data_IF_545631210709
#
_entry.id   IF_545631210709
#
_cell.length_a   1.000
_cell.length_b   1.000
_cell.length_c   1.000
_cell.angle_alpha   90.00
_cell.angle_beta   90.00
_cell.angle_gamma   90.00
#
_symmetry.space_group_name_H-M   'P 1'
#
loop_
_entity.id
_entity.type
_entity.pdbx_description
1 polymer ?
#
# COMPACT_ATOMS: atom_id res chain seq x y z
N UNK A 1 22.98 17.86 31.32
CA UNK A 1 23.08 16.80 32.32
C UNK A 1 23.41 15.36 31.16
N UNK A 2 24.58 14.75 31.42
CA UNK A 2 24.99 13.88 30.76
C UNK A 2 24.43 12.25 31.20
N UNK A 3 23.50 12.16 29.95
CA UNK A 3 22.78 10.98 30.08
C UNK A 3 23.56 9.88 30.06
N UNK A 4 24.55 9.33 30.24
CA UNK A 4 25.59 7.98 29.96
C UNK A 4 26.11 8.19 31.57
N UNK A 5 25.76 7.52 32.42
CA UNK A 5 26.40 6.80 33.87
C UNK A 5 27.38 5.57 33.26
N UNK A 6 28.29 5.53 32.62
CA UNK A 6 29.13 4.21 33.15
C UNK A 6 29.05 3.78 34.34
N UNK A 7 28.36 2.62 34.27
CA UNK A 7 28.25 1.35 35.48
C UNK A 7 29.60 0.64 35.91
N UNK A 8 30.35 1.20 37.23
CA UNK A 8 30.99 0.82 37.51
C UNK A 8 30.98 -0.77 37.68
N UNK A 9 31.96 -1.53 37.57
CA UNK A 9 31.79 -2.81 37.13
C UNK A 9 32.16 -3.78 38.14
N UNK A 10 32.20 -3.50 39.97
CA UNK A 10 32.94 -3.92 40.94
C UNK A 10 31.75 -4.68 41.91
N UNK A 11 30.57 -4.29 42.14
CA UNK A 11 29.84 -4.55 42.84
C UNK A 11 28.69 -5.53 42.81
N UNK A 12 29.02 -6.38 41.58
CA UNK A 12 27.72 -7.56 41.54
C UNK A 12 28.40 -8.62 41.87
N UNK A 13 27.43 -9.85 42.53
CA UNK A 13 28.00 -11.19 42.97
C UNK A 13 28.04 -12.23 42.07
N UNK A 14 26.91 -12.23 41.05
CA UNK A 14 26.86 -12.96 39.35
C UNK A 14 26.93 -12.19 38.23
N UNK A 15 27.42 -12.98 37.28
CA UNK A 15 27.13 -12.88 35.80
C UNK A 15 25.65 -12.77 35.95
N UNK A 16 24.71 -13.52 36.40
CA UNK A 16 22.72 -13.20 36.39
C UNK A 16 22.75 -11.81 36.53
N UNK A 17 23.16 -11.34 38.31
CA UNK A 17 22.91 -10.51 38.58
C UNK A 17 23.34 -9.35 37.81
N UNK A 18 24.05 -8.97 36.96
CA UNK A 18 24.72 -8.15 36.36
C UNK A 18 23.75 -8.07 35.15
N UNK A 19 23.51 -8.81 34.48
CA UNK A 19 22.85 -8.88 33.01
C UNK A 19 21.30 -8.74 33.28
N UNK A 20 20.60 -9.17 34.84
CA UNK A 20 19.22 -8.62 34.93
C UNK A 20 19.45 -6.92 35.20
N UNK A 21 20.21 -6.08 36.22
CA UNK A 21 20.17 -4.86 36.32
C UNK A 21 20.61 -4.20 34.63
N UNK A 22 21.41 -4.85 34.03
CA UNK A 22 21.57 -4.00 33.04
C UNK A 22 20.38 -4.42 31.85
N UNK A 23 19.40 -5.31 32.13
CA UNK A 23 18.11 -5.51 31.26
C UNK A 23 16.79 -3.93 31.95
N UNK A 24 17.16 -4.07 33.19
CA UNK A 24 16.23 -3.19 33.57
C UNK A 24 16.78 -1.48 33.24
N UNK A 25 18.12 -1.44 33.59
CA UNK A 25 18.49 -0.28 33.21
C UNK A 25 18.11 0.27 31.63
N UNK A 26 18.43 -0.65 30.86
CA UNK A 26 18.27 -0.54 29.13
C UNK A 26 16.66 -0.30 29.14
N UNK A 27 15.54 -0.78 29.80
CA UNK A 27 14.45 -0.76 30.06
C UNK A 27 13.84 0.75 30.27
N UNK A 28 14.59 1.20 31.72
CA UNK A 28 14.57 2.42 32.19
C UNK A 28 14.99 4.11 31.33
N UNK A 29 16.17 3.22 30.77
CA UNK A 29 16.65 4.24 29.96
C UNK A 29 15.67 4.39 28.54
N UNK A 30 14.71 3.47 27.97
CA UNK A 30 14.02 3.69 27.03
C UNK A 30 12.60 4.19 27.23
N UNK A 31 12.41 4.08 28.77
CA UNK A 31 10.98 4.61 29.31
C UNK A 31 11.32 6.21 29.53
N UNK A 32 12.73 6.35 30.16
CA UNK A 32 13.09 7.59 29.90
C UNK A 32 13.40 8.89 28.48
N UNK A 33 13.64 7.77 27.65
CA UNK A 33 13.34 8.61 26.32
C UNK A 33 11.83 8.97 26.19
N UNK A 34 11.33 7.56 26.03
CA UNK A 34 9.58 7.91 25.64
C UNK A 34 9.23 9.21 26.35
N UNK A 35 9.49 9.65 27.45
CA UNK A 35 8.68 10.46 28.38
C UNK A 35 9.86 12.22 28.19
N UNK A 36 10.48 11.79 28.21
CA UNK A 36 11.63 13.07 27.37
C UNK A 36 10.95 13.22 25.39
N UNK A 37 10.66 12.30 25.08
CA UNK A 37 10.29 13.10 23.94
C UNK A 37 8.26 13.42 23.75
N UNK A 38 8.10 12.87 24.53
CA UNK A 38 6.63 12.97 24.97
C UNK A 38 6.22 14.56 25.48
N UNK A 39 7.13 14.80 26.45
CA UNK A 39 7.59 15.97 26.95
C UNK A 39 7.78 17.19 26.18
N UNK A 40 9.04 16.95 25.12
CA UNK A 40 8.74 17.85 24.00
C UNK A 40 7.97 18.17 23.24
N UNK A 41 7.52 16.93 22.86
CA UNK A 41 6.29 17.08 21.80
C UNK A 41 4.91 17.81 22.48
N UNK A 42 4.75 18.08 23.62
CA UNK A 42 3.93 18.53 24.44
C UNK A 42 4.03 19.93 24.44
N UNK A 43 4.92 20.59 25.04
CA UNK A 43 5.58 21.83 25.24
C UNK A 43 5.66 22.59 23.42
N UNK A 44 6.24 21.51 22.52
CA UNK A 44 6.35 22.12 20.86
C UNK A 44 4.35 22.47 20.89
N UNK A 45 3.35 21.80 20.86
CA UNK A 45 1.87 21.71 20.81
C UNK A 45 1.74 22.94 21.47
N UNK A 46 1.89 22.77 22.84
CA UNK A 46 1.44 24.40 24.07
C UNK A 46 2.12 25.61 23.12
N UNK A 47 3.55 25.57 22.82
CA UNK A 47 4.18 26.77 22.02
C UNK A 47 3.10 27.06 20.34
N UNK A 48 2.99 26.04 19.63
CA UNK A 48 2.09 26.20 18.11
C UNK A 48 0.35 26.57 18.38
N UNK A 49 -0.06 26.17 19.95
CA UNK A 49 -1.44 26.64 20.69
C UNK A 49 -1.09 28.23 21.02
N UNK A 50 0.05 28.27 21.20
CA UNK A 50 -0.36 30.18 22.08
C UNK A 50 0.50 30.86 20.95
N UNK A 51 0.80 30.41 20.04
CA UNK A 51 1.49 31.25 18.46
C UNK A 51 0.09 31.22 18.09
N UNK A 52 -0.97 30.36 17.49
CA UNK A 52 -2.26 30.35 17.03
C UNK A 52 -2.96 31.09 18.14
N UNK A 53 -3.18 31.25 18.91
CA UNK A 53 -3.99 32.23 19.76
C UNK A 53 -3.75 33.60 19.77
N UNK A 54 -2.20 33.73 19.59
CA UNK A 54 -1.94 35.27 19.83
C UNK A 54 -1.98 35.79 18.10
N UNK A 55 -2.05 34.85 17.22
CA UNK A 55 -2.28 34.95 15.84
C UNK A 55 -3.57 35.55 15.83
N UNK A 56 -4.71 34.81 16.28
CA UNK A 56 -5.81 35.24 16.26
C UNK A 56 -6.84 36.13 17.23
N UNK A 57 -5.79 36.47 18.46
CA UNK A 57 -6.15 38.19 19.04
C UNK A 57 -5.41 39.12 18.24
N UNK A 58 -4.34 38.73 17.31
CA UNK A 58 -3.78 40.17 16.48
C UNK A 58 -4.76 40.08 15.10
N UNK A 59 -5.74 38.93 14.81
CA UNK A 59 -6.59 39.18 13.49
C UNK A 59 -7.78 39.77 14.48
N UNK A 60 -8.19 39.61 15.39
CA UNK A 60 -9.64 40.18 15.77
C UNK A 60 -9.54 42.06 16.38
N UNK A 61 -8.07 42.29 17.01
CA UNK A 61 -7.47 43.50 17.10
C UNK A 61 -7.66 44.53 16.11
N UNK A 62 -7.19 43.68 15.00
CA UNK A 62 -7.25 44.41 13.79
C UNK A 62 -8.43 44.91 12.77
N UNK A 63 -9.12 43.85 13.48
CA UNK A 63 -10.52 43.50 12.69
C UNK A 63 -11.82 44.62 13.46
N UNK A 64 -11.22 44.87 14.63
CA UNK A 64 -11.92 45.97 15.50
C UNK A 64 -11.66 47.08 15.56
N UNK A 65 -10.69 47.38 15.47
CA UNK A 65 -9.50 48.68 15.11
C UNK A 65 -9.94 49.92 13.94
N UNK A 66 -11.32 49.71 13.51
CA UNK A 66 -11.41 51.08 12.31
C UNK A 66 -11.39 52.14 13.02
N UNK A 67 -10.28 52.54 13.19
CA UNK A 67 -9.41 54.36 13.71
C UNK A 67 -7.95 53.82 14.54
N UNK A 68 -7.32 53.90 14.20
CA UNK A 68 -5.90 54.60 14.41
C UNK A 68 -4.83 54.83 13.61
N UNK A 69 -4.60 55.71 13.13
CA UNK A 69 -3.36 55.96 12.28
C UNK A 69 -2.11 55.59 13.29
N UNK A 70 -1.33 54.38 12.61
CA UNK A 70 0.05 54.13 12.88
C UNK A 70 0.73 54.11 11.86
N UNK A 71 1.69 55.32 11.87
CA UNK A 71 2.84 55.19 10.72
C UNK A 71 3.24 54.02 10.66
N UNK A 72 3.68 54.28 9.22
CA UNK A 72 4.36 53.04 7.81
C UNK A 72 5.52 52.93 9.16
N UNK A 73 6.07 51.47 9.13
CA UNK A 73 7.01 50.45 8.65
C UNK A 73 7.01 49.95 7.41
N UNK A 74 7.56 49.99 6.45
CA UNK A 74 7.48 49.76 5.06
C UNK A 74 8.14 48.03 5.19
N UNK A 75 8.38 47.11 6.38
CA UNK A 75 9.38 45.95 6.14
C UNK A 75 8.44 44.68 6.76
N UNK A 76 7.53 44.86 8.05
CA UNK A 76 6.76 43.72 8.42
C UNK A 76 5.55 43.20 7.57
N UNK A 77 4.99 44.37 6.78
CA UNK A 77 3.75 44.68 5.84
C UNK A 77 3.83 43.29 4.36
N UNK A 78 4.98 43.65 3.74
CA UNK A 78 4.78 42.50 2.80
C UNK A 78 5.28 41.41 3.35
N UNK A 79 6.20 40.95 3.87
CA UNK A 79 6.47 39.47 4.70
C UNK A 79 5.03 38.84 4.90
N UNK A 80 4.73 39.81 6.15
CA UNK A 80 3.86 39.26 6.57
C UNK A 80 2.44 38.54 5.21
N UNK A 81 1.80 39.83 4.62
CA UNK A 81 0.96 39.77 3.52
C UNK A 81 1.49 38.35 2.69
N UNK A 82 2.75 38.55 2.29
CA UNK A 82 3.65 37.53 1.48
C UNK A 82 3.41 36.23 2.45
N UNK A 83 3.11 35.77 3.38
CA UNK A 83 2.99 34.53 4.25
C UNK A 83 1.62 34.47 4.53
N UNK A 84 0.66 35.01 4.78
CA UNK A 84 -0.85 34.79 4.55
C UNK A 84 -1.50 34.65 3.53
N UNK A 85 -0.77 35.53 2.27
CA UNK A 85 -0.69 35.06 1.01
C UNK A 85 -0.48 33.51 1.16
N UNK A 86 0.43 32.65 0.93
CA UNK A 86 1.28 31.60 0.76
C UNK A 86 0.72 30.63 1.65
N UNK A 87 0.17 30.70 3.08
CA UNK A 87 -0.99 30.41 3.94
C UNK A 87 -1.96 30.03 3.49
N UNK A 88 -2.51 31.38 2.85
CA UNK A 88 -4.36 31.19 2.85
C UNK A 88 -3.69 30.03 1.03
N UNK A 89 -2.92 30.23 0.18
CA UNK A 89 -2.73 29.76 -0.54
C UNK A 89 -2.22 28.33 -0.71
N UNK A 90 -1.82 28.08 0.75
CA UNK A 90 -2.06 26.56 1.36
C UNK A 90 -2.92 26.09 2.03
N UNK A 91 -3.53 26.92 2.69
CA UNK A 91 -4.47 26.85 2.90
C UNK A 91 -5.90 26.61 1.81
N UNK A 92 -5.80 27.13 1.04
CA UNK A 92 -7.31 26.78 -0.23
C UNK A 92 -6.37 25.47 -0.77
N UNK A 93 -5.51 25.14 -1.23
CA UNK A 93 -4.44 23.78 -1.81
C UNK A 93 -5.33 22.55 -0.85
N UNK A 94 -4.92 22.81 0.90
CA UNK A 94 -5.92 21.85 1.41
C UNK A 94 -7.59 21.98 1.65
N UNK A 95 -7.83 23.26 1.08
CA UNK A 95 -9.70 23.01 1.58
C UNK A 95 -10.06 22.86 -0.23
N UNK A 96 -9.61 22.87 -0.82
CA UNK A 96 -10.53 22.08 -1.98
C UNK A 96 -9.95 20.47 -2.22
N UNK A 97 -11.21 19.98 -1.49
CA UNK A 97 -11.91 18.66 -1.44
C UNK A 97 -10.55 17.85 -0.58
N UNK A 98 -11.37 17.51 0.61
CA UNK A 98 -11.08 16.33 1.50
C UNK A 98 -11.44 15.20 0.61
N UNK A 99 -11.94 14.71 -0.47
CA UNK A 99 -12.18 13.22 -0.80
C UNK A 99 -10.77 12.29 -0.33
N UNK A 100 -11.27 11.40 0.76
CA UNK A 100 -10.64 10.54 0.88
C UNK A 100 -11.02 9.21 0.79
N UNK A 101 -10.41 8.47 0.24
CA UNK A 101 -10.68 6.83 -0.13
C UNK A 101 -9.71 6.04 0.21
N UNK A 102 -10.18 5.02 1.26
CA UNK A 102 -9.31 3.99 1.67
C UNK A 102 -8.39 4.70 2.76
N UNK A 103 -8.72 6.04 3.67
CA UNK A 103 -7.65 6.32 4.38
C UNK A 103 -6.81 7.43 3.82
N UNK A 104 -6.64 7.68 2.49
CA UNK A 104 -5.74 8.18 1.99
C UNK A 104 -6.55 9.55 0.83
N UNK A 105 -5.68 10.31 0.63
CA UNK A 105 -6.34 11.32 -0.41
C UNK A 105 -6.85 10.98 -1.54
N UNK A 106 -7.51 11.84 -2.37
CA UNK A 106 -8.05 11.68 -3.69
C UNK A 106 -8.09 12.71 -4.42
N UNK A 107 -7.39 12.95 -5.43
CA UNK A 107 -7.39 14.13 -5.66
C UNK A 107 -9.11 14.18 -6.98
N UNK A 108 -9.45 15.46 -7.74
CA UNK A 108 -10.71 16.06 -8.38
C UNK A 108 -10.94 14.79 -9.58
N UNK A 109 -9.83 14.22 -10.25
CA UNK A 109 -9.95 13.59 -11.51
C UNK A 109 -10.44 11.65 -10.58
N UNK A 110 -10.46 11.89 -9.38
CA UNK A 110 -10.74 10.35 -8.76
C UNK A 110 -9.13 9.30 -8.85
N UNK A 111 -8.11 10.18 -9.03
CA UNK A 111 -6.47 9.11 -8.34
C UNK A 111 -6.29 9.67 -7.08
N UNK A 112 -5.86 8.56 -6.68
CA UNK A 112 -5.50 8.67 -5.58
C UNK A 112 -3.98 9.40 -5.28
N UNK A 113 -3.87 9.65 -4.20
CA UNK A 113 -2.67 11.16 -3.83
C UNK A 113 -1.69 10.53 -3.05
N UNK A 114 -0.18 11.40 -3.42
CA UNK A 114 1.03 10.87 -3.13
C UNK A 114 0.92 10.20 -1.92
N UNK A 115 0.37 10.45 -0.68
CA UNK A 115 0.08 9.66 0.56
C UNK A 115 -0.26 8.14 0.40
N UNK A 116 -1.32 7.84 -0.49
CA UNK A 116 -1.07 6.52 -1.16
C UNK A 116 -0.24 6.20 -1.90
N UNK A 117 0.47 6.45 -2.52
CA UNK A 117 1.64 6.66 -3.76
C UNK A 117 2.62 5.93 -2.43
N UNK A 118 3.02 6.97 -1.21
CA UNK A 118 3.88 6.49 -0.21
C UNK A 118 3.66 5.48 0.34
N UNK A 119 2.61 5.12 1.07
CA UNK A 119 2.46 3.54 1.66
C UNK A 119 2.26 2.40 1.11
N UNK A 120 2.08 2.87 -0.31
CA UNK A 120 2.33 1.23 -1.20
C UNK A 120 3.17 1.37 -2.21
N UNK A 121 4.60 2.18 -1.68
CA UNK A 121 6.05 1.90 -2.23
C UNK A 121 5.94 2.27 -3.96
N UNK A 122 5.07 3.21 -4.11
CA UNK A 122 5.00 3.45 -5.98
C UNK A 122 5.66 4.72 -6.23
N UNK A 123 5.99 5.10 -7.70
CA UNK A 123 6.53 6.39 -8.10
C UNK A 123 5.36 7.49 -7.51
N UNK A 124 6.05 8.69 -6.92
CA UNK A 124 5.32 10.11 -6.46
C UNK A 124 4.19 10.28 -7.46
N UNK A 125 4.33 10.40 -9.07
CA UNK A 125 3.37 10.23 -9.72
C UNK A 125 2.70 9.40 -10.42
N UNK A 126 2.97 7.86 -10.05
CA UNK A 126 2.15 7.15 -10.74
C UNK A 126 0.68 6.92 -9.96
N UNK A 127 0.21 6.75 -11.29
CA UNK A 127 -1.35 7.06 -11.20
C UNK A 127 -2.16 5.80 -10.91
N UNK A 128 -3.53 5.77 -9.86
CA UNK A 128 -3.55 4.66 -9.78
C UNK A 128 -5.91 5.62 -9.26
N UNK A 129 -6.19 4.89 -10.14
CA UNK A 129 -8.02 5.35 -9.76
C UNK A 129 -8.07 4.51 -9.11
N UNK A 130 -8.93 6.03 -8.29
CA UNK A 130 -10.54 5.11 -7.14
C UNK A 130 -10.80 3.77 -7.49
N UNK A 131 -11.58 4.01 -8.56
CA UNK A 131 -12.28 3.20 -9.13
C UNK A 131 -11.63 1.15 -9.11
N UNK A 132 -10.60 1.85 -9.74
CA UNK A 132 -9.67 0.50 -9.80
C UNK A 132 -9.80 -0.18 -8.10
N UNK A 133 -9.22 0.52 -6.91
CA UNK A 133 -9.59 -0.56 -5.50
C UNK A 133 -10.60 -0.37 -5.20
N UNK A 134 -12.03 0.50 -5.62
CA UNK A 134 -13.40 0.02 -5.19
C UNK A 134 -13.49 -1.62 -5.90
N UNK A 135 -13.12 -1.55 -7.85
CA UNK A 135 -13.40 -3.13 -8.40
C UNK A 135 -12.51 -4.35 -7.30
N UNK A 136 -11.46 -4.00 -6.79
CA UNK A 136 -10.67 -4.95 -5.74
C UNK A 136 -11.23 -5.01 -5.04
N UNK A 137 -12.25 -4.48 -4.52
CA UNK A 137 -13.02 -4.42 -2.92
C UNK A 137 -14.03 -5.24 -3.09
N UNK A 138 -15.00 -5.08 -4.69
CA UNK A 138 -16.42 -5.21 -5.06
C UNK A 138 -15.97 -6.85 -5.26
N UNK A 139 -14.85 -7.34 -6.21
CA UNK A 139 -14.27 -8.70 -6.57
C UNK A 139 -14.53 -9.33 -5.44
N UNK A 140 -13.34 -8.97 -4.57
CA UNK A 140 -12.76 -10.21 -3.38
C UNK A 140 -14.15 -10.06 -2.12
N UNK A 141 -15.07 -9.38 -2.04
CA UNK A 141 -16.39 -9.49 -1.44
C UNK A 141 -17.05 -10.17 -1.82
N UNK A 142 -17.38 -9.74 -3.42
CA UNK A 142 -18.25 -10.91 -4.20
C UNK A 142 -18.19 -12.05 -4.46
N UNK A 143 -16.46 -12.51 -5.15
CA UNK A 143 -15.63 -13.98 -4.79
C UNK A 143 -15.71 -14.84 -3.52
N UNK A 144 -15.92 -14.06 -2.43
CA UNK A 144 -15.85 -14.91 -0.81
C UNK A 144 -17.24 -14.75 -0.61
N UNK A 145 -18.31 -14.54 -1.33
CA UNK A 145 -19.64 -14.44 -0.91
C UNK A 145 -20.19 -15.69 -0.18
N UNK A 146 -19.85 -17.08 -0.97
CA UNK A 146 -20.35 -18.70 -0.97
C UNK A 146 -19.72 -18.48 0.46
N UNK A 147 -18.49 -18.43 0.43
CA UNK A 147 -17.78 -19.30 1.88
C UNK A 147 -18.08 -17.90 2.67
N UNK A 148 -18.38 -16.75 3.15
CA UNK A 148 -19.15 -16.01 3.99
C UNK A 148 -20.33 -16.19 4.62
N UNK A 149 -21.43 -16.88 3.81
CA UNK A 149 -23.13 -17.34 3.78
C UNK A 149 -22.71 -18.68 4.40
N UNK A 150 -21.61 -19.81 3.77
CA UNK A 150 -21.63 -20.59 4.69
C UNK A 150 -21.15 -20.78 5.75
N UNK A 151 -20.73 -19.75 6.37
CA UNK A 151 -19.78 -19.44 8.09
C UNK A 151 -20.68 -19.02 8.42
N UNK A 152 -21.51 -18.29 8.06
CA UNK A 152 -22.58 -17.34 8.95
C UNK A 152 -22.34 -16.11 9.11
N UNK A 153 -21.53 -15.49 8.70
CA UNK A 153 -20.96 -14.09 8.42
C UNK A 153 -21.09 -12.88 7.27
N UNK A 154 -21.73 -11.80 7.84
CA UNK A 154 -22.06 -11.23 6.53
C UNK A 154 -20.71 -10.81 5.34
N UNK A 155 -19.56 -10.84 5.70
CA UNK A 155 -18.34 -10.60 5.02
C UNK A 155 -17.31 -11.17 5.56
N UNK A 156 -16.70 -12.01 4.46
CA UNK A 156 -15.56 -13.14 4.32
C UNK A 156 -13.92 -12.20 5.33
N UNK A 157 -13.84 -10.95 4.78
CA UNK A 157 -12.66 -9.80 4.93
C UNK A 157 -13.79 -8.78 5.93
N UNK A 158 -13.15 -8.68 7.51
CA UNK A 158 -13.37 -7.39 8.13
C UNK A 158 -12.72 -6.14 7.87
N UNK A 159 -11.11 -5.90 7.03
CA UNK A 159 -10.68 -4.99 6.51
C UNK A 159 -9.50 -5.49 5.45
N UNK A 160 -9.23 -4.90 4.15
CA UNK A 160 -8.49 -4.73 2.79
C UNK A 160 -7.46 -3.67 3.48
N UNK A 161 -6.36 -4.07 3.61
CA UNK A 161 -5.28 -2.84 3.32
C UNK A 161 -4.88 -2.45 1.56
N UNK A 162 -5.24 -1.69 1.02
CA UNK A 162 -5.37 -1.42 -0.69
C UNK A 162 -3.34 -1.04 -0.74
N UNK A 163 -2.95 -0.32 0.49
CA UNK A 163 -1.81 0.20 -0.09
C UNK A 163 -0.72 -1.10 0.14
N UNK A 164 -1.10 -1.71 0.85
CA UNK A 164 -0.30 -3.30 1.10
C UNK A 164 -0.35 -3.95 0.17
N UNK A 165 -1.68 -4.10 -0.27
CA UNK A 165 -2.17 -5.31 -1.78
C UNK A 165 -1.56 -4.74 -2.74
N UNK A 166 -1.77 -3.09 -2.76
CA UNK A 166 -0.93 -2.87 -4.20
C UNK A 166 0.44 -2.99 -4.09
N UNK A 167 1.09 -2.83 -2.64
CA UNK A 167 2.44 -3.02 -2.65
C UNK A 167 2.90 -3.90 -3.33
N UNK A 168 2.58 -5.03 -2.38
CA UNK A 168 3.04 -6.51 -3.04
C UNK A 168 3.13 -6.66 -4.61
N UNK A 169 1.73 -6.20 -5.56
CA UNK A 169 1.80 -6.41 -6.55
C UNK A 169 2.55 -5.63 -7.32
N UNK A 170 2.90 -4.38 -6.81
CA UNK A 170 3.45 -3.36 -7.69
C UNK A 170 5.48 -3.70 -7.61
N UNK A 171 5.58 -4.47 -6.44
CA UNK A 171 7.01 -5.28 -6.21
C UNK A 171 7.15 -6.55 -7.68
N UNK A 172 6.05 -7.11 -7.13
CA UNK A 172 6.11 -8.10 -8.29
C UNK A 172 6.25 -7.93 -9.44
N UNK A 173 5.77 -7.12 -10.31
CA UNK A 173 5.33 -6.33 -11.27
C UNK A 173 6.70 -5.59 -11.25
N UNK A 174 7.33 -4.74 -10.95
CA UNK A 174 8.83 -4.70 -11.11
C UNK A 174 9.64 -5.36 -11.38
N UNK A 175 9.62 -6.21 -11.02
CA UNK A 175 10.54 -7.38 -10.85
C UNK A 175 10.77 -8.30 -12.46
N UNK A 176 9.15 -7.93 -13.19
CA UNK A 176 8.60 -8.64 -14.32
C UNK A 176 9.39 -7.71 -15.00
N UNK A 177 9.03 -6.31 -15.17
CA UNK A 177 9.68 -5.42 -15.63
C UNK A 177 10.69 -5.25 -16.21
N UNK A 178 11.58 -5.46 -14.75
CA UNK A 178 13.29 -5.16 -14.92
C UNK A 178 13.82 -6.81 -15.64
N UNK A 179 13.20 -7.78 -15.89
CA UNK A 179 14.18 -8.69 -16.25
C UNK A 179 13.79 -8.32 -17.69
N UNK A 180 12.55 -8.43 -18.38
CA UNK A 180 12.23 -8.24 -19.59
C UNK A 180 13.32 -6.65 -20.10
N UNK A 181 13.04 -5.30 -20.03
CA UNK A 181 14.02 -4.58 -20.18
C UNK A 181 14.98 -3.89 -19.43
N UNK A 182 15.54 -4.67 -18.15
CA UNK A 182 16.55 -3.97 -17.76
C UNK A 182 16.71 -2.91 -16.99
N UNK A 183 15.79 -2.05 -17.18
CA UNK A 183 15.15 -0.84 -16.34
C UNK A 183 13.62 -0.69 -15.84
N UNK A 184 13.72 -0.67 -14.65
CA UNK A 184 12.46 -0.26 -13.93
C UNK A 184 11.54 1.04 -14.13
N UNK A 185 12.68 2.43 -14.51
CA UNK A 185 11.91 3.55 -15.19
C UNK A 185 11.25 3.34 -16.17
N UNK A 186 11.18 2.79 -17.41
CA UNK A 186 10.31 2.33 -18.34
C UNK A 186 8.62 2.53 -18.02
N UNK A 187 7.91 3.82 -18.30
CA UNK A 187 7.18 4.73 -18.35
C UNK A 187 5.86 4.20 -19.30
N UNK A 188 6.42 4.06 -20.71
CA UNK A 188 5.94 3.91 -22.03
C UNK A 188 6.25 2.65 -22.37
N UNK A 189 5.10 2.07 -22.84
CA UNK A 189 5.43 0.55 -23.67
C UNK A 189 4.66 0.84 -25.34
N UNK A 190 5.28 0.37 -26.19
CA UNK A 190 5.04 -0.02 -27.51
C UNK A 190 4.37 -1.88 -27.80
N UNK A 191 3.52 -1.90 -28.75
CA UNK A 191 2.98 -3.32 -29.20
C UNK A 191 4.13 -4.06 -28.99
N UNK A 192 5.38 -3.96 -29.58
CA UNK A 192 6.88 -4.27 -29.73
C UNK A 192 7.07 -5.11 -27.93
N UNK A 193 7.15 -4.04 -26.89
CA UNK A 193 7.69 -4.14 -26.31
C UNK A 193 6.71 -4.77 -25.53
N UNK A 194 5.35 -5.26 -25.57
CA UNK A 194 4.51 -5.74 -25.01
C UNK A 194 4.29 -7.06 -25.30
N UNK A 195 4.90 -7.67 -27.00
CA UNK A 195 5.10 -8.98 -27.25
C UNK A 195 6.25 -9.69 -26.23
N UNK A 196 7.25 -8.54 -26.55
CA UNK A 196 8.46 -8.71 -25.73
C UNK A 196 8.26 -9.47 -23.82
N UNK A 197 7.16 -9.19 -23.60
CA UNK A 197 6.91 -9.70 -21.88
C UNK A 197 6.41 -10.71 -21.88
N UNK A 198 7.12 -11.78 -20.78
CA UNK A 198 7.01 -13.00 -20.72
C UNK A 198 5.77 -13.33 -20.15
N UNK A 199 4.68 -14.45 -20.90
CA UNK A 199 3.31 -14.64 -21.04
C UNK A 199 3.12 -15.66 -19.85
N UNK A 200 4.11 -15.38 -18.54
CA UNK A 200 4.01 -16.18 -17.18
C UNK A 200 5.55 -16.54 -16.59
N UNK A 201 5.44 -17.07 -15.61
CA UNK A 201 6.46 -17.09 -14.87
C UNK A 201 6.08 -18.69 -13.71
N UNK A 202 6.94 -18.99 -13.25
CA UNK A 202 7.41 -20.00 -12.09
C UNK A 202 7.21 -19.41 -11.02
N UNK A 203 7.00 -19.45 -9.66
CA UNK A 203 7.38 -19.18 -8.45
C UNK A 203 7.80 -20.24 -7.61
N UNK A 204 8.76 -20.11 -6.77
CA UNK A 204 9.17 -21.41 -5.56
C UNK A 204 8.40 -20.06 -4.50
N UNK A 205 7.76 -20.90 -3.39
CA UNK A 205 7.53 -19.77 -2.25
C UNK A 205 8.17 -20.87 -1.33
N UNK A 206 8.96 -19.81 -0.67
CA UNK A 206 9.58 -20.62 0.59
C UNK A 206 8.64 -20.87 1.56
N UNK A 207 7.51 -20.10 2.06
CA UNK A 207 6.17 -20.32 2.91
C UNK A 207 4.97 -20.41 2.23
N UNK A 208 4.58 -21.67 2.25
CA UNK A 208 3.13 -21.91 1.89
C UNK A 208 2.28 -21.40 2.82
N UNK A 209 1.47 -21.06 2.76
CA UNK A 209 0.30 -20.52 3.62
C UNK A 209 -0.78 -20.25 3.10
N UNK A 210 -1.49 -21.44 3.20
CA UNK A 210 -2.65 -22.06 2.93
C UNK A 210 -4.49 -20.94 2.66
N UNK A 211 -3.82 -19.54 3.80
CA UNK A 211 -4.88 -18.55 4.16
C UNK A 211 -4.36 -17.17 3.06
N UNK A 212 -3.64 -16.88 3.04
CA UNK A 212 -2.71 -16.25 2.10
C UNK A 212 -2.01 -15.78 1.55
N UNK A 213 -1.32 -15.83 0.62
CA UNK A 213 0.09 -15.72 -0.29
C UNK A 213 0.96 -14.00 0.12
N UNK A 214 1.97 -14.53 0.26
CA UNK A 214 3.20 -13.60 0.57
C UNK A 214 3.81 -13.16 -0.92
N UNK A 215 3.16 -12.32 -2.09
CA UNK A 215 3.80 -12.16 -2.92
C UNK A 215 5.65 -12.05 -2.64
N UNK A 216 5.83 -11.24 -1.67
CA UNK A 216 7.30 -10.72 -1.55
C UNK A 216 7.98 -12.01 -0.78
N UNK A 217 7.33 -13.05 -0.45
CA UNK A 217 7.84 -14.53 -0.10
C UNK A 217 8.39 -15.07 -1.38
N UNK A 218 7.98 -14.76 -2.39
CA UNK A 218 7.91 -15.89 -3.79
C UNK A 218 8.71 -15.48 -4.45
N UNK A 219 9.79 -16.34 -4.82
CA UNK A 219 10.97 -16.29 -5.73
C UNK A 219 10.55 -16.93 -7.21
N UNK A 220 10.97 -15.44 -8.27
CA UNK A 220 10.50 -16.50 -9.38
C UNK A 220 11.59 -17.18 -9.80
N UNK A 221 11.46 -18.33 -10.02
CA UNK A 221 12.26 -19.86 -11.02
C UNK A 221 12.58 -19.51 -12.12
N UNK A 222 11.50 -19.30 -12.97
CA UNK A 222 11.52 -19.04 -14.23
C UNK A 222 10.79 -18.38 -15.20
N UNK A 223 10.78 -17.99 -16.43
CA UNK A 223 10.13 -17.45 -17.00
C UNK A 223 9.87 -17.63 -18.42
N UNK A 224 8.49 -17.28 -18.97
CA UNK A 224 8.16 -18.71 -20.21
C UNK A 224 7.45 -17.11 -21.17
N UNK A 225 8.67 -16.40 -22.39
CA UNK A 225 8.69 -15.71 -22.98
C UNK A 225 7.83 -15.75 -24.02
N UNK A 226 7.18 -17.29 -24.45
CA UNK A 226 6.72 -17.69 -25.10
C UNK A 226 5.26 -18.34 -24.76
N UNK A 227 4.23 -18.15 -25.30
CA UNK A 227 2.89 -18.82 -25.10
C UNK A 227 2.97 -20.47 -25.26
N UNK A 228 4.01 -21.21 -26.13
CA UNK A 228 4.17 -22.32 -25.94
C UNK A 228 4.56 -22.66 -25.17
N UNK A 229 6.16 -22.16 -24.76
CA UNK A 229 6.79 -22.34 -23.12
C UNK A 229 5.94 -22.58 -22.31
N UNK A 230 5.21 -21.69 -22.03
CA UNK A 230 4.36 -21.39 -20.72
C UNK A 230 3.37 -22.65 -20.91
N UNK A 231 2.89 -22.79 -22.22
CA UNK A 231 1.81 -24.26 -22.11
C UNK A 231 2.57 -25.43 -21.90
N UNK A 232 3.75 -25.93 -22.28
CA UNK A 232 3.93 -26.85 -22.66
C UNK A 232 4.67 -27.03 -20.47
N UNK A 233 4.96 -25.97 -19.97
CA UNK A 233 5.26 -26.16 -18.48
C UNK A 233 4.00 -26.47 -17.83
N UNK A 234 2.68 -25.97 -18.13
CA UNK A 234 1.80 -26.57 -17.90
C UNK A 234 0.99 -27.64 -17.88
N UNK A 235 1.20 -28.34 -19.36
CA UNK A 235 0.80 -29.62 -19.79
C UNK A 235 2.10 -30.62 -18.98
N UNK A 236 3.30 -30.29 -18.83
CA UNK A 236 4.23 -30.98 -17.82
C UNK A 236 3.82 -31.41 -16.16
N UNK A 237 3.40 -30.35 -15.68
CA UNK A 237 3.02 -29.96 -14.49
C UNK A 237 1.56 -30.95 -14.13
N UNK A 238 0.74 -30.80 -15.38
CA UNK A 238 -0.30 -31.66 -15.08
C UNK A 238 0.11 -32.80 -15.55
N UNK A 239 0.40 -33.30 -16.33
CA UNK A 239 1.23 -35.52 -16.62
C UNK A 239 2.05 -35.38 -15.71
N UNK A 240 2.84 -34.67 -14.73
CA UNK A 240 3.78 -35.09 -13.73
C UNK A 240 3.04 -35.11 -12.38
N UNK A 241 1.74 -34.46 -12.72
CA UNK A 241 1.01 -34.20 -11.14
C UNK A 241 1.73 -33.51 -10.31
N UNK A 242 2.70 -32.17 -10.89
CA UNK A 242 3.61 -31.73 -9.74
C UNK A 242 2.82 -29.87 -9.78
N UNK A 243 3.18 -29.26 -8.59
CA UNK A 243 3.00 -28.12 -8.66
C UNK A 243 4.47 -27.24 -9.03
N UNK A 244 4.40 -27.10 -10.25
CA UNK A 244 5.33 -25.58 -10.40
C UNK A 244 5.45 -24.61 -10.36
N UNK A 245 4.53 -24.24 -9.66
CA UNK A 245 4.23 -22.44 -9.18
C UNK A 245 3.87 -21.61 -10.50
N UNK A 246 2.92 -22.06 -11.57
CA UNK A 246 2.91 -21.91 -12.82
C UNK A 246 1.88 -20.43 -13.01
N UNK A 247 2.35 -19.06 -13.14
CA UNK A 247 1.17 -17.88 -13.06
C UNK A 247 1.24 -17.13 -14.24
N UNK A 248 -0.01 -16.46 -15.18
CA UNK A 248 -0.11 -16.79 -16.48
C UNK A 248 0.48 -15.14 -16.04
N UNK A 249 0.57 -14.71 -17.47
CA UNK A 249 0.72 -12.85 -17.46
C UNK A 249 0.20 -12.72 -18.99
N UNK A 250 -0.64 -11.93 -18.96
CA UNK A 250 -1.28 -11.34 -20.37
C UNK A 250 -0.94 -10.13 -20.11
N UNK A 251 -0.23 -9.32 -21.36
CA UNK A 251 0.21 -8.05 -21.51
C UNK A 251 -0.51 -7.58 -23.20
N UNK A 252 -1.55 -8.08 -23.43
CA UNK A 252 -1.83 -7.87 -24.84
C UNK A 252 -2.95 -6.85 -24.37
N UNK A 253 -2.80 -6.07 -25.77
CA UNK A 253 -3.84 -4.74 -25.97
C UNK A 253 -5.08 -5.15 -25.40
N UNK A 254 -5.31 -6.21 -25.63
CA UNK A 254 -6.68 -6.59 -24.86
C UNK A 254 -7.31 -6.72 -23.64
N UNK A 255 -6.00 -7.20 -22.69
CA UNK A 255 -5.92 -7.38 -21.08
C UNK A 255 -5.86 -5.76 -20.88
N UNK A 256 -5.77 -4.88 -21.30
CA UNK A 256 -5.75 -3.08 -21.00
C UNK A 256 -7.15 -2.86 -21.51
N UNK A 257 -8.50 -3.48 -21.85
CA UNK A 257 -9.55 -3.05 -21.93
C UNK A 257 -10.40 -3.36 -20.56
N UNK A 258 -11.25 -2.55 -20.93
CA UNK A 258 -12.30 -2.81 -19.65
C UNK A 258 -13.23 -4.19 -20.63
N UNK A 259 -13.76 -5.14 -19.92
CA UNK A 259 -14.39 -5.96 -20.57
C UNK A 259 -16.15 -5.89 -20.17
N UNK A 260 -16.92 -6.74 -21.07
CA UNK A 260 -18.59 -6.27 -20.72
C UNK A 260 -18.78 -7.60 -20.24
N UNK A 261 -19.00 -8.01 -19.25
CA UNK A 261 -19.02 -9.13 -18.53
C UNK A 261 -21.05 -9.00 -18.20
N UNK A 262 -21.05 -10.32 -18.15
CA UNK A 262 -22.12 -10.61 -17.85
C UNK A 262 -22.57 -10.91 -15.94
N UNK A 263 -23.73 -10.62 -15.51
CA UNK A 263 -23.04 -10.62 -14.02
C UNK A 263 -22.87 -11.49 -13.12
N UNK A 264 -22.70 -13.14 -13.49
CA UNK A 264 -22.59 -14.33 -13.27
C UNK A 264 -20.98 -14.42 -13.13
N UNK A 265 -20.28 -13.79 -14.63
CA UNK A 265 -19.18 -13.51 -14.71
C UNK A 265 -18.53 -12.51 -13.94
N UNK A 266 -19.03 -11.12 -14.06
CA UNK A 266 -18.56 -10.26 -12.87
C UNK A 266 -18.01 -10.50 -11.58
N UNK A 267 -18.82 -11.62 -10.99
CA UNK A 267 -18.49 -12.22 -9.89
C UNK A 267 -17.24 -12.70 -9.66
N UNK A 268 -16.70 -13.44 -10.93
CA UNK A 268 -15.32 -14.06 -10.52
C UNK A 268 -14.46 -13.45 -11.58
N UNK A 269 -14.38 -12.74 -11.94
CA UNK A 269 -13.09 -11.96 -12.66
C UNK A 269 -13.16 -10.11 -12.44
N UNK A 270 -11.72 -9.92 -12.25
CA UNK A 270 -11.56 -8.83 -11.96
C UNK A 270 -11.25 -8.21 -12.71
N UNK A 271 -12.22 -6.97 -12.83
CA UNK A 271 -12.45 -6.24 -14.32
C UNK A 271 -12.45 -4.71 -14.08
N UNK A 272 -11.15 -3.97 -13.56
CA UNK A 272 -10.97 -2.92 -13.24
C UNK A 272 -11.35 -1.72 -14.79
N UNK A 273 -12.17 -0.34 -14.56
CA UNK A 273 -12.11 0.36 -15.57
C UNK A 273 -11.02 0.51 -16.13
N UNK A 274 -10.84 0.31 -17.54
CA UNK A 274 -9.27 0.94 -18.16
C UNK A 274 -9.49 2.24 -18.38
N UNK A 275 -10.99 2.80 -19.10
CA UNK A 275 -10.96 4.04 -19.13
C UNK A 275 -10.21 4.95 -19.05
N UNK A 276 -9.84 4.87 -17.48
CA UNK A 276 -9.01 5.84 -16.58
C UNK A 276 -7.35 5.63 -17.13
N UNK A 277 -7.13 4.88 -17.93
CA UNK A 277 -6.03 4.38 -18.21
C UNK A 277 -5.44 4.58 -19.83
N UNK A 278 -6.27 5.91 -20.74
CA UNK A 278 -5.84 5.70 -22.00
C UNK A 278 -4.67 5.31 -22.43
N UNK A 279 -4.80 5.03 -23.48
CA UNK A 279 -3.63 4.39 -24.42
C UNK A 279 -2.94 5.96 -24.44
N UNK A 280 -1.21 6.29 -24.45
CA UNK A 280 -1.43 7.69 -24.92
C UNK A 280 -0.96 7.89 -26.91
N UNK A 281 -1.19 9.13 -27.39
CA UNK A 281 -1.51 9.35 -28.60
C UNK A 281 -0.64 8.57 -29.64
N UNK A 282 0.72 8.03 -29.45
CA UNK A 282 1.36 7.19 -30.34
C UNK A 282 1.19 6.75 -30.22
N UNK A 283 -0.04 5.52 -29.55
CA UNK A 283 -0.59 4.19 -29.57
C UNK A 283 0.38 3.35 -28.36
N UNK A 284 1.58 3.78 -27.57
CA UNK A 284 1.91 3.33 -26.96
C UNK A 284 1.24 3.20 -25.42
N UNK A 285 1.04 1.93 -24.63
CA UNK A 285 0.83 2.31 -23.06
C UNK A 285 1.51 2.95 -22.08
N UNK A 286 0.65 3.20 -21.15
CA UNK A 286 1.72 3.95 -19.86
C UNK A 286 1.63 2.44 -18.85
N UNK A 287 2.57 2.64 -17.72
CA UNK A 287 3.35 2.10 -16.83
C UNK A 287 1.71 1.35 -15.73
N UNK A 288 1.29 2.21 -15.74
CA UNK A 288 -0.20 1.89 -14.74
C UNK A 288 -1.36 1.22 -15.74
N UNK A 289 -1.24 1.83 -16.86
CA UNK A 289 -2.10 0.50 -17.86
C UNK A 289 -1.60 -0.63 -18.08
N UNK A 290 -0.26 -0.98 -18.11
CA UNK A 290 0.43 -2.13 -17.68
C UNK A 290 0.18 -3.21 -16.54
N UNK A 291 0.64 -2.54 -15.58
CA UNK A 291 0.22 -3.02 -14.42
C UNK A 291 -1.50 -3.39 -13.85
N UNK A 292 -2.57 -2.37 -14.49
CA UNK A 292 -3.68 -2.68 -14.49
C UNK A 292 -3.60 -4.45 -15.06
N UNK A 293 -3.00 -4.54 -16.03
CA UNK A 293 -3.23 -5.45 -16.84
C UNK A 293 -2.66 -7.22 -16.24
N UNK A 294 -1.25 -6.68 -15.69
CA UNK A 294 -0.72 -7.44 -14.38
C UNK A 294 -1.75 -7.58 -13.28
N UNK A 295 -2.60 -6.89 -12.62
CA UNK A 295 -3.84 -7.04 -11.76
C UNK A 295 -4.97 -8.08 -12.67
N UNK A 296 -5.29 -8.02 -13.26
CA UNK A 296 -6.28 -8.59 -14.07
C UNK A 296 -5.42 -10.45 -14.49
N UNK A 297 -4.38 -10.62 -14.52
CA UNK A 297 -3.90 -11.58 -14.42
C UNK A 297 -3.53 -12.65 -13.61
N UNK A 298 -3.60 -11.83 -12.37
CA UNK A 298 -3.53 -12.52 -10.84
C UNK A 298 -4.69 -12.09 -10.21
N UNK A 299 -5.35 -11.87 -10.66
CA UNK A 299 -7.18 -11.27 -9.77
C UNK A 299 -7.13 -10.54 -8.31
N UNK A 300 -5.88 -10.00 -8.77
CA UNK A 300 -5.89 -8.89 -7.87
C UNK A 300 -6.42 -9.38 -5.92
N UNK A 301 -6.38 -10.44 -5.48
CA UNK A 301 -6.80 -10.91 -3.90
C UNK A 301 -6.22 -10.20 -3.25
N UNK A 302 -6.94 -9.86 -2.30
CA UNK A 302 -5.68 -9.66 -0.92
C UNK A 302 -4.36 -10.77 -0.18
N UNK A 303 -3.51 -10.03 0.12
CA UNK A 303 -2.48 -11.02 0.41
C UNK A 303 -2.06 -10.56 1.91
N UNK A 304 -0.81 -11.66 2.32
CA UNK A 304 -0.39 -11.32 3.63
C UNK A 304 -0.26 -10.39 4.22
N UNK A 305 -0.31 -10.14 5.55
CA UNK A 305 -0.92 -8.49 6.42
C UNK A 305 -1.34 -7.71 5.27
N UNK A 306 -1.86 -7.43 4.32
CA UNK A 306 -3.03 -6.86 3.76
C UNK A 306 -4.14 -7.10 3.90
N UNK A 307 -5.03 -7.89 5.03
CA UNK A 307 -6.39 -8.64 4.91
C UNK A 307 -6.14 -9.44 6.16
N UNK A 308 -7.31 -8.55 7.01
CA UNK A 308 -7.91 -9.25 8.03
C UNK A 308 -9.17 -10.04 7.87
N UNK A 309 -9.32 -11.20 8.33
CA UNK A 309 -10.50 -12.07 8.18
C UNK A 309 -10.99 -12.24 9.15
N UNK A 310 -12.45 -12.39 9.24
CA UNK A 310 -13.63 -11.91 9.92
C UNK A 310 -13.03 -13.03 10.91
N UNK A 311 -13.65 -12.94 12.28
CA UNK A 311 -13.05 -13.67 13.11
C UNK A 311 -13.24 -15.08 13.41
N UNK A 312 -15.02 -15.62 12.71
CA UNK A 312 -15.15 -16.73 12.72
C UNK A 312 -14.96 -17.76 11.35
N UNK A 313 -14.04 -16.91 10.11
CA UNK A 313 -13.28 -17.23 9.07
C UNK A 313 -12.42 -17.43 9.64
N UNK A 314 -11.60 -16.82 10.24
CA UNK A 314 -10.20 -16.88 10.48
C UNK A 314 -10.33 -18.19 11.61
N UNK A 315 -11.22 -18.55 12.45
CA UNK A 315 -10.68 -19.38 13.24
C UNK A 315 -11.24 -20.70 12.36
N UNK A 316 -12.34 -20.62 11.42
CA UNK A 316 -12.62 -21.90 10.62
C UNK A 316 -11.41 -22.59 9.70
N UNK A 317 -10.50 -21.36 9.17
CA UNK A 317 -9.68 -21.59 8.35
C UNK A 317 -7.95 -22.23 8.75
N UNK A 318 -8.28 -21.40 10.37
CA UNK A 318 -7.26 -22.43 11.25
C UNK A 318 -7.11 -23.63 11.84
N UNK A 319 -8.78 -24.16 11.90
CA UNK A 319 -9.28 -25.40 12.44
C UNK A 319 -8.70 -26.55 11.15
N UNK A 320 -9.68 -26.15 9.89
CA UNK A 320 -8.88 -26.91 8.62
C UNK A 320 -7.49 -27.03 8.47
N UNK A 321 -6.78 -26.33 8.73
CA UNK A 321 -4.94 -26.10 8.55
C UNK A 321 -4.72 -27.59 9.62
N UNK A 322 -5.35 -27.20 11.10
CA UNK A 322 -5.26 -27.86 11.95
C UNK A 322 -5.36 -29.42 11.34
N UNK A 323 -6.67 -30.08 11.23
CA UNK A 323 -6.82 -31.43 10.37
C UNK A 323 -5.95 -31.52 9.55
N UNK A 324 -6.01 -30.63 8.63
CA UNK A 324 -4.79 -31.38 7.27
C UNK A 324 -3.45 -31.35 7.58
N UNK A 325 -2.89 -31.28 8.80
CA UNK A 325 -2.02 -31.64 9.58
C UNK A 325 -1.91 -32.79 10.36
N UNK A 326 -3.27 -33.05 11.43
CA UNK A 326 -3.14 -34.08 11.73
C UNK A 326 -3.62 -35.38 11.08
N UNK A 327 -4.50 -35.60 10.03
CA UNK A 327 -4.48 -36.10 9.18
C UNK A 327 -3.43 -37.81 9.25
N UNK A 328 -2.65 -37.56 9.64
CA UNK A 328 -1.48 -38.98 9.75
C UNK A 328 -1.76 -40.17 10.54
N UNK A 329 -2.77 -40.07 11.28
CA UNK A 329 -2.69 -40.91 12.43
C UNK A 329 -4.18 -41.75 12.40
N UNK A 330 -4.50 -42.68 11.50
CA UNK A 330 -5.24 -43.41 11.20
C UNK A 330 -4.19 -44.63 10.66
#
# INVERSE_FOLDING_TARGET
MSIFSINDNSSYSSILSQAKASKESKENSKISFANAFLKQNASKLNEIQSANSQTLIKSEVLNSGSNSTLDTNYGLFSEFQNTVHTLKYKQADISTSTNTAYGYSVDKDGYMGSDFNKAAGLPEDFKIHKSTLDEIYSFNTSFKEHTANDLGVSNYYTNIDMADTIRQYYSKFNQIINHSFGNSNKTSFSVEDLNSLPKGYSIHNTDFKFMFQNLDSQTITNFYNTQERYNEAEQLGMFGHINIGLQPLNFTPQSMQTQNLDENSAKYTFNPDMSVYPQNEDGSYSKEALFMSFLKSTGALPRENSATLNPTAKFYAEAMLKESFEGSLA
#
